data_IF_275350440021
#
_entry.id   IF_275350440021
#
_cell.length_a   1.000
_cell.length_b   1.000
_cell.length_c   1.000
_cell.angle_alpha   90.00
_cell.angle_beta   90.00
_cell.angle_gamma   90.00
#
_symmetry.space_group_name_H-M   'P 1'
#
loop_
_entity.id
_entity.type
_entity.pdbx_description
1 polymer ?
#
# COMPACT_ATOMS: atom_id res chain seq x y z
N UNK A 1 21.00 108.20 -42.98
CA UNK A 1 21.79 107.38 -42.17
C UNK A 1 20.32 107.13 -40.76
N UNK A 2 19.86 108.03 -40.49
CA UNK A 2 19.13 108.41 -39.55
C UNK A 2 17.91 106.86 -39.69
N UNK A 3 17.48 106.69 -40.93
CA UNK A 3 16.44 105.65 -41.03
C UNK A 3 17.12 104.16 -41.41
N UNK A 4 17.94 103.55 -41.73
CA UNK A 4 18.46 102.53 -41.95
C UNK A 4 18.57 101.84 -40.79
N UNK A 5 18.93 102.42 -39.73
CA UNK A 5 19.42 101.54 -38.42
C UNK A 5 18.21 101.31 -37.57
N UNK A 6 17.13 102.15 -37.38
CA UNK A 6 15.60 101.72 -37.46
C UNK A 6 14.97 100.69 -38.31
N UNK A 7 15.29 100.79 -39.56
CA UNK A 7 14.71 99.48 -40.75
C UNK A 7 15.60 98.55 -40.25
N UNK A 8 17.20 98.39 -40.01
CA UNK A 8 17.82 97.32 -39.49
C UNK A 8 17.51 96.44 -38.22
N UNK A 9 16.88 97.48 -37.16
CA UNK A 9 16.35 96.52 -35.56
C UNK A 9 15.19 96.41 -35.99
N UNK A 10 14.24 97.09 -36.54
CA UNK A 10 12.88 96.15 -36.67
C UNK A 10 12.97 94.70 -38.10
N UNK A 11 13.55 94.45 -38.64
CA UNK A 11 14.19 93.47 -39.46
C UNK A 11 15.28 92.56 -38.48
N UNK A 12 15.79 93.11 -37.99
CA UNK A 12 16.29 92.13 -36.38
C UNK A 12 15.21 91.22 -35.42
N UNK A 13 14.29 92.13 -35.19
CA UNK A 13 13.35 91.84 -34.17
C UNK A 13 12.23 90.86 -34.95
N UNK A 14 11.58 90.93 -36.20
CA UNK A 14 11.19 90.02 -36.97
C UNK A 14 11.96 88.97 -36.98
N UNK A 15 13.37 89.08 -37.59
CA UNK A 15 14.19 87.76 -37.65
C UNK A 15 14.54 86.85 -36.45
N UNK A 16 14.20 87.55 -34.85
CA UNK A 16 14.31 86.68 -33.95
C UNK A 16 13.06 86.25 -33.54
N UNK A 17 11.97 87.06 -33.65
CA UNK A 17 10.77 86.48 -33.76
C UNK A 17 10.08 85.52 -34.90
N UNK A 18 10.63 85.37 -35.73
CA UNK A 18 10.43 84.17 -36.90
C UNK A 18 11.01 82.53 -35.85
N UNK A 19 12.51 83.39 -35.23
CA UNK A 19 13.23 81.50 -34.84
C UNK A 19 12.76 80.82 -33.77
N UNK A 20 11.77 81.87 -32.77
CA UNK A 20 10.82 81.18 -31.43
C UNK A 20 9.54 80.16 -31.70
N UNK A 21 9.14 80.32 -33.33
CA UNK A 21 7.79 79.85 -33.88
C UNK A 21 7.74 78.47 -33.68
N UNK A 22 9.21 77.61 -34.03
CA UNK A 22 9.21 76.36 -34.56
C UNK A 22 9.78 75.36 -33.32
N UNK A 23 10.03 75.88 -32.28
CA UNK A 23 10.83 75.25 -31.41
C UNK A 23 9.92 74.40 -30.15
N UNK A 24 8.23 74.94 -30.64
CA UNK A 24 7.65 73.63 -30.11
C UNK A 24 6.90 72.87 -30.92
N UNK A 25 7.35 72.78 -32.25
CA UNK A 25 6.54 72.41 -33.17
C UNK A 25 7.06 70.88 -33.06
N UNK A 26 8.24 70.39 -32.28
CA UNK A 26 9.01 68.99 -32.29
C UNK A 26 8.42 68.51 -30.66
N UNK A 27 7.72 69.39 -29.92
CA UNK A 27 6.93 69.09 -28.80
C UNK A 27 5.41 68.97 -28.80
N UNK A 28 4.92 69.65 -29.77
CA UNK A 28 3.53 70.16 -29.62
C UNK A 28 2.56 69.14 -29.93
N UNK A 29 3.11 67.60 -30.49
CA UNK A 29 1.96 66.64 -30.54
C UNK A 29 2.28 66.17 -28.68
N UNK A 30 2.91 66.18 -28.00
CA UNK A 30 2.88 65.18 -26.69
C UNK A 30 2.17 66.51 -26.04
N UNK A 31 2.31 67.38 -26.66
CA UNK A 31 1.31 68.45 -25.30
C UNK A 31 -0.42 68.65 -25.72
N UNK A 32 -0.99 68.05 -27.22
CA UNK A 32 -1.60 68.05 -27.61
C UNK A 32 -2.34 66.57 -27.40
N UNK A 33 -1.18 65.59 -27.56
CA UNK A 33 -1.93 63.98 -26.90
C UNK A 33 -2.26 63.94 -25.26
N UNK A 34 -1.59 65.19 -24.44
CA UNK A 34 -1.72 64.94 -22.74
C UNK A 34 -0.87 64.13 -22.06
N UNK A 35 -1.02 63.82 -21.31
CA UNK A 35 -0.37 62.93 -19.68
C UNK A 35 -1.59 61.79 -20.07
N UNK A 36 -0.96 60.53 -20.44
CA UNK A 36 -1.95 59.35 -20.40
C UNK A 36 -2.18 58.92 -18.90
N UNK A 37 -3.29 59.05 -18.43
CA UNK A 37 -3.31 58.18 -17.30
C UNK A 37 -3.79 56.40 -17.12
N UNK A 38 -3.09 56.38 -16.23
CA UNK A 38 -2.69 54.77 -16.12
C UNK A 38 -3.79 54.38 -14.44
N UNK A 39 -4.75 53.31 -14.51
CA UNK A 39 -5.13 52.60 -13.33
C UNK A 39 -3.56 52.20 -12.40
N UNK A 40 -3.92 51.69 -11.14
CA UNK A 40 -3.40 51.01 -10.56
C UNK A 40 -3.38 49.66 -10.62
N UNK A 41 -2.06 49.33 -11.48
CA UNK A 41 -1.46 48.14 -11.41
C UNK A 41 -1.38 47.00 -10.12
N UNK A 42 -1.94 45.41 -10.74
CA UNK A 42 -1.40 44.61 -8.97
C UNK A 42 -0.40 44.33 -8.86
N UNK A 43 -0.27 43.85 -7.89
CA UNK A 43 1.18 43.82 -7.16
C UNK A 43 1.70 42.43 -6.84
N UNK A 44 2.56 42.00 -7.06
CA UNK A 44 3.30 40.99 -6.27
C UNK A 44 2.56 39.29 -7.09
N UNK A 45 1.69 39.45 -8.33
CA UNK A 45 1.01 38.44 -9.09
C UNK A 45 2.24 37.13 -8.83
N UNK A 46 1.27 36.53 -8.31
CA UNK A 46 1.93 34.80 -8.63
C UNK A 46 0.58 33.68 -9.06
N UNK A 47 1.05 32.84 -10.32
CA UNK A 47 0.01 31.94 -11.00
C UNK A 47 0.09 30.44 -10.35
N UNK A 48 -0.57 30.07 -9.50
CA UNK A 48 -0.35 28.93 -9.22
C UNK A 48 -0.98 27.69 -9.77
N UNK A 49 -0.69 26.79 -10.28
CA UNK A 49 -1.32 25.64 -11.05
C UNK A 49 -1.51 24.38 -10.67
N UNK A 50 -2.47 23.99 -10.71
CA UNK A 50 -3.40 22.94 -10.57
C UNK A 50 -4.05 22.02 -11.57
N UNK A 51 -4.79 21.13 -11.16
CA UNK A 51 -5.37 20.25 -12.18
C UNK A 51 -6.20 20.51 -13.40
N UNK A 52 -5.96 20.82 -14.18
CA UNK A 52 -6.82 21.59 -15.76
C UNK A 52 -7.31 23.17 -15.22
N UNK A 53 -6.42 24.01 -14.38
CA UNK A 53 -6.63 24.80 -13.54
C UNK A 53 -5.39 25.65 -13.20
N UNK A 54 -5.45 27.50 -13.20
CA UNK A 54 -4.77 28.28 -11.94
C UNK A 54 -5.17 29.09 -11.22
N UNK A 55 -4.44 29.04 -10.20
CA UNK A 55 -5.08 29.91 -9.51
C UNK A 55 -4.16 31.44 -9.44
N UNK A 56 -4.58 32.31 -9.63
CA UNK A 56 -4.21 33.33 -9.90
C UNK A 56 -4.43 34.64 -8.75
N UNK A 57 -3.22 35.14 -8.04
CA UNK A 57 -3.18 35.54 -7.01
C UNK A 57 -2.38 36.67 -6.94
N UNK A 58 -2.42 38.25 -6.47
CA UNK A 58 -1.77 39.44 -6.34
C UNK A 58 -2.47 39.81 -5.17
N UNK A 59 -1.67 40.99 -4.61
CA UNK A 59 -1.79 42.20 -4.27
C UNK A 59 -2.29 43.69 -4.48
N UNK A 60 -3.73 43.99 -4.40
CA UNK A 60 -4.10 45.31 -4.73
C UNK A 60 -3.61 46.17 -3.56
N UNK A 61 -2.37 46.98 -3.63
CA UNK A 61 -1.56 47.89 -3.01
C UNK A 61 -2.57 49.21 -3.30
N UNK A 62 -2.67 49.86 -4.63
CA UNK A 62 -3.17 51.06 -4.99
C UNK A 62 -4.30 51.13 -5.78
N UNK A 63 -5.05 52.25 -6.06
CA UNK A 63 -6.18 52.56 -6.98
C UNK A 63 -7.64 51.86 -5.66
N UNK A 64 -7.77 53.13 -4.65
CA UNK A 64 -9.02 52.26 -4.04
C UNK A 64 -10.15 52.02 -4.99
N UNK A 65 -10.27 53.04 -6.10
CA UNK A 65 -11.32 53.40 -6.71
C UNK A 65 -11.22 51.46 -8.23
N UNK A 66 -10.09 50.93 -7.80
CA UNK A 66 -10.15 49.67 -8.74
C UNK A 66 -11.57 49.34 -8.38
N UNK A 67 -12.43 48.88 -10.07
CA UNK A 67 -13.19 48.21 -10.26
C UNK A 67 -13.55 46.88 -10.67
N UNK A 68 -12.20 46.25 -11.32
CA UNK A 68 -12.33 45.07 -12.21
C UNK A 68 -11.05 44.87 -12.39
N UNK A 69 -10.70 43.36 -13.00
CA UNK A 69 -9.36 42.99 -13.43
C UNK A 69 -9.55 42.35 -14.35
N UNK A 70 -8.83 42.32 -15.59
CA UNK A 70 -9.45 41.76 -16.52
C UNK A 70 -7.87 40.71 -16.82
N UNK A 71 -8.15 39.56 -17.31
CA UNK A 71 -7.01 38.25 -17.39
C UNK A 71 -7.33 37.62 -18.39
N UNK A 72 -6.36 37.89 -19.23
CA UNK A 72 -6.33 37.20 -20.55
C UNK A 72 -5.01 36.25 -20.58
N UNK A 73 -5.50 34.93 -21.27
CA UNK A 73 -4.30 33.91 -21.30
C UNK A 73 -3.98 33.78 -23.03
N UNK A 74 -2.60 33.14 -23.11
CA UNK A 74 -2.59 32.98 -24.83
C UNK A 74 -2.10 31.16 -24.22
N UNK A 75 -2.11 30.06 -25.41
CA UNK A 75 -2.58 30.04 -26.96
C UNK A 75 -4.03 30.83 -26.69
N UNK A 76 -4.78 30.06 -25.74
CA UNK A 76 -6.67 30.47 -26.10
C UNK A 76 -6.89 31.51 -26.84
N UNK A 77 -6.49 32.62 -26.54
CA UNK A 77 -6.89 34.02 -26.67
C UNK A 77 -8.14 34.68 -25.63
N UNK A 78 -8.37 33.99 -24.74
CA UNK A 78 -9.85 33.80 -24.21
C UNK A 78 -9.41 34.52 -22.58
N UNK A 79 -10.24 34.95 -22.24
CA UNK A 79 -10.36 36.09 -20.79
C UNK A 79 -10.94 35.94 -19.67
N UNK A 80 -10.69 36.23 -18.40
CA UNK A 80 -11.72 36.08 -17.24
C UNK A 80 -11.96 37.79 -17.05
N UNK A 81 -13.60 38.28 -16.71
CA UNK A 81 -13.07 39.81 -15.99
C UNK A 81 -13.50 39.28 -15.07
N UNK A 82 -13.14 40.08 -13.65
CA UNK A 82 -13.14 39.66 -12.26
C UNK A 82 -13.27 40.87 -11.41
N UNK A 83 -15.01 41.18 -11.25
CA UNK A 83 -15.31 42.39 -10.81
C UNK A 83 -14.60 42.28 -9.22
N UNK A 84 -13.73 43.60 -8.97
CA UNK A 84 -13.42 43.90 -7.68
C UNK A 84 -14.01 45.03 -7.02
N UNK A 85 -14.38 44.84 -5.54
CA UNK A 85 -14.37 45.63 -4.55
C UNK A 85 -13.24 45.57 -3.53
N UNK A 86 -12.98 46.96 -3.58
CA UNK A 86 -11.67 47.44 -2.25
C UNK A 86 -12.31 47.94 -1.29
N UNK A 87 -11.95 47.08 0.35
CA UNK A 87 -12.42 47.50 0.89
C UNK A 87 -10.86 48.08 2.17
N UNK A 88 -10.17 47.71 1.82
CA UNK A 88 -8.90 47.86 2.64
C UNK A 88 -7.79 48.31 2.13
N UNK A 89 -7.04 49.05 2.52
CA UNK A 89 -5.65 49.74 1.84
C UNK A 89 -4.94 48.72 1.29
N UNK A 90 -4.72 47.64 1.26
CA UNK A 90 -4.06 46.70 0.71
C UNK A 90 -5.33 45.55 0.96
N UNK A 91 -5.44 44.97 -0.59
CA UNK A 91 -6.31 44.06 -0.49
C UNK A 91 -5.81 42.42 -1.10
N UNK A 92 -6.26 41.54 -0.90
CA UNK A 92 -5.65 40.15 -1.78
C UNK A 92 -6.80 39.62 -2.73
N UNK A 93 -6.06 39.71 -3.99
CA UNK A 93 -6.78 39.54 -5.20
C UNK A 93 -6.49 37.66 -5.33
N UNK A 94 -7.86 37.21 -5.91
CA UNK A 94 -7.68 35.84 -5.86
C UNK A 94 -8.29 35.11 -6.17
N UNK A 95 -8.19 34.70 -7.81
CA UNK A 95 -9.77 33.50 -8.41
C UNK A 95 -8.78 32.88 -9.23
N UNK A 96 -9.85 31.44 -9.80
CA UNK A 96 -9.75 30.64 -10.27
C UNK A 96 -9.88 30.74 -11.58
N UNK A 97 -9.19 30.39 -12.51
CA UNK A 97 -9.43 30.15 -13.81
C UNK A 97 -9.39 28.92 -13.83
N UNK A 98 -10.74 28.40 -14.31
CA UNK A 98 -11.40 26.71 -14.89
C UNK A 98 -11.32 26.05 -16.20
N UNK A 99 -11.49 25.37 -15.71
CA UNK A 99 -11.73 24.33 -17.31
C UNK A 99 -10.49 24.70 -18.43
N UNK A 100 -9.06 24.52 -17.76
CA UNK A 100 -7.69 25.23 -18.69
C UNK A 100 -6.89 23.67 -18.84
N UNK A 101 -6.87 23.79 -20.14
CA UNK A 101 -6.67 21.71 -20.45
C UNK A 101 -4.90 22.16 -20.36
N UNK A 102 -4.31 20.68 -19.65
CA UNK A 102 -2.81 20.84 -19.61
C UNK A 102 -2.17 21.44 -20.66
N UNK A 103 -1.20 22.20 -20.13
CA UNK A 103 -0.45 23.05 -20.74
C UNK A 103 0.35 24.41 -19.99
N UNK A 104 1.47 25.13 -21.36
CA UNK A 104 1.61 26.12 -20.78
C UNK A 104 1.34 27.35 -21.39
N UNK A 105 0.43 28.49 -19.96
CA UNK A 105 0.22 29.91 -20.52
C UNK A 105 0.31 30.89 -20.78
N UNK A 106 0.85 31.89 -21.56
CA UNK A 106 0.97 33.12 -20.35
C UNK A 106 -0.33 33.82 -20.20
N UNK A 107 -0.37 34.59 -18.97
CA UNK A 107 -1.35 34.99 -18.12
C UNK A 107 -1.08 36.72 -18.20
N UNK A 108 -1.92 37.64 -18.81
CA UNK A 108 -1.40 38.96 -19.14
C UNK A 108 -2.89 39.56 -17.96
N UNK A 109 -2.59 40.46 -16.78
CA UNK A 109 -3.37 40.71 -15.94
C UNK A 109 -3.11 42.26 -16.30
N UNK A 110 -4.45 42.84 -16.36
CA UNK A 110 -4.70 44.49 -16.21
C UNK A 110 -6.17 45.05 -15.44
N UNK A 111 -5.77 45.56 -14.62
CA UNK A 111 -7.31 46.32 -14.10
C UNK A 111 -7.58 47.38 -14.34
N UNK A 112 -8.81 48.04 -14.49
CA UNK A 112 -9.40 49.04 -14.39
C UNK A 112 -10.26 49.66 -13.34
N UNK A 113 -10.24 51.09 -13.37
CA UNK A 113 -10.62 52.15 -12.50
C UNK A 113 -12.36 52.39 -12.31
N UNK A 114 -12.59 52.93 -12.01
CA UNK A 114 -14.01 53.40 -12.27
C UNK A 114 -14.44 54.36 -13.28
N UNK A 115 -12.93 55.22 -13.04
CA UNK A 115 -12.91 55.93 -14.42
C UNK A 115 -12.87 55.21 -16.04
N UNK A 116 -12.53 54.16 -15.96
CA UNK A 116 -12.38 53.46 -17.23
C UNK A 116 -10.88 53.66 -17.57
N UNK A 117 -10.10 53.90 -16.86
CA UNK A 117 -8.57 53.78 -16.98
C UNK A 117 -7.75 52.22 -17.24
N UNK A 118 -7.29 52.29 -18.01
CA UNK A 118 -6.52 50.67 -17.75
C UNK A 118 -4.57 50.90 -17.06
N UNK A 119 -4.83 49.63 -16.73
CA UNK A 119 -3.27 50.25 -15.80
C UNK A 119 -2.39 49.57 -16.69
N UNK A 120 -1.01 49.67 -16.70
CA UNK A 120 -0.09 48.79 -17.06
C UNK A 120 -0.05 47.14 -17.40
N UNK A 121 0.19 46.58 -18.04
CA UNK A 121 -0.38 44.86 -17.59
C UNK A 121 0.88 44.46 -17.03
N UNK A 122 0.75 43.31 -16.59
CA UNK A 122 1.64 42.36 -15.89
C UNK A 122 1.36 41.32 -16.18
N UNK A 123 2.55 40.46 -17.13
CA UNK A 123 2.24 39.11 -17.42
C UNK A 123 3.10 38.39 -16.50
N UNK A 124 2.83 36.72 -16.53
CA UNK A 124 3.30 35.82 -16.09
C UNK A 124 3.17 34.97 -16.70
N UNK A 125 3.93 33.76 -16.61
CA UNK A 125 3.89 32.24 -17.61
C UNK A 125 3.51 31.56 -16.18
N UNK A 126 2.73 30.23 -16.33
CA UNK A 126 2.95 29.41 -15.13
C UNK A 126 2.08 27.73 -16.79
N UNK A 127 1.76 27.14 -15.74
CA UNK A 127 1.22 25.73 -16.42
C UNK A 127 0.35 25.00 -15.74
N UNK A 128 -0.62 24.54 -16.41
CA UNK A 128 -1.33 23.77 -15.76
C UNK A 128 -1.13 21.99 -15.85
N UNK A 129 -1.64 21.19 -15.11
CA UNK A 129 -1.40 19.98 -15.25
C UNK A 129 -2.37 18.89 -15.15
N UNK A 130 -2.63 17.82 -15.63
CA UNK A 130 -3.91 17.15 -16.13
C UNK A 130 -3.25 15.63 -16.38
N UNK A 131 -3.71 15.08 -16.77
CA UNK A 131 -3.57 13.67 -17.12
C UNK A 131 -2.63 12.95 -18.09
N UNK A 132 -2.08 13.91 -18.52
CA UNK A 132 -0.70 13.90 -19.16
C UNK A 132 0.23 13.44 -18.12
N UNK A 133 0.39 14.34 -17.41
CA UNK A 133 1.11 14.38 -15.90
C UNK A 133 0.98 13.33 -15.09
N UNK A 134 0.02 13.11 -15.04
CA UNK A 134 -0.36 12.44 -13.75
C UNK A 134 -0.09 10.53 -14.75
N UNK A 135 0.03 10.73 -16.04
CA UNK A 135 0.30 9.09 -16.59
C UNK A 135 2.32 9.13 -16.68
N UNK A 136 2.90 10.69 -16.44
CA UNK A 136 3.71 10.43 -16.52
C UNK A 136 4.43 9.65 -14.76
N UNK A 137 3.78 10.04 -13.72
CA UNK A 137 3.95 9.96 -12.68
C UNK A 137 4.29 7.91 -12.26
N UNK A 138 4.60 7.15 -11.47
CA UNK A 138 4.84 6.50 -11.22
C UNK A 138 4.49 5.94 -9.28
N UNK A 139 4.06 5.14 -9.46
CA UNK A 139 3.62 4.65 -7.84
C UNK A 139 5.36 4.15 -7.28
N UNK A 140 5.08 4.38 -6.08
CA UNK A 140 6.49 4.08 -5.12
C UNK A 140 6.09 2.43 -5.06
N UNK A 141 7.60 1.40 -6.00
CA UNK A 141 7.07 0.11 -5.99
C UNK A 141 6.67 -1.10 -4.28
N UNK A 142 6.64 -1.20 -4.23
CA UNK A 142 6.52 -1.93 -2.43
C UNK A 142 6.80 -3.43 -3.66
N UNK A 143 7.75 -3.79 -2.88
CA UNK A 143 9.08 -5.08 -3.16
C UNK A 143 8.40 -6.69 -2.39
N UNK A 144 8.40 -6.47 -1.14
CA UNK A 144 7.91 -7.49 -0.73
C UNK A 144 6.77 -7.49 0.22
N UNK A 145 5.78 -8.39 0.75
CA UNK A 145 4.77 -8.57 1.74
C UNK A 145 5.36 -9.80 2.72
N UNK A 146 5.84 -9.89 3.76
CA UNK A 146 6.42 -10.63 5.02
C UNK A 146 5.72 -10.75 5.76
N UNK A 147 5.38 -12.44 6.16
CA UNK A 147 4.86 -12.63 7.21
C UNK A 147 5.44 -12.99 8.29
N UNK A 148 5.54 -12.17 9.72
CA UNK A 148 6.75 -12.19 11.00
C UNK A 148 5.28 -12.70 11.94
N UNK A 149 5.75 -14.02 12.30
CA UNK A 149 4.53 -14.10 13.54
C UNK A 149 2.97 -13.76 13.08
N UNK A 150 2.48 -12.80 14.22
CA UNK A 150 1.12 -11.98 13.37
C UNK A 150 1.28 -10.64 12.82
N UNK A 151 2.58 -10.30 12.43
CA UNK A 151 2.97 -9.35 11.77
C UNK A 151 2.82 -9.25 9.86
N UNK A 152 2.55 -8.59 9.36
CA UNK A 152 3.05 -8.42 8.13
C UNK A 152 3.84 -7.03 7.70
N UNK A 153 5.50 -7.26 7.21
CA UNK A 153 6.20 -6.66 6.73
C UNK A 153 6.41 -6.00 5.33
N UNK A 154 5.92 -5.05 5.10
CA UNK A 154 6.08 -4.18 3.59
C UNK A 154 7.37 -3.84 3.25
N UNK A 155 8.07 -3.99 2.29
CA UNK A 155 9.65 -3.85 2.14
C UNK A 155 8.81 -2.78 0.66
N UNK A 156 9.32 -1.61 0.49
CA UNK A 156 9.25 -0.47 -0.72
C UNK A 156 10.77 -0.04 -0.99
N UNK A 157 10.47 0.13 -2.36
CA UNK A 157 11.49 0.46 -3.46
C UNK A 157 12.48 2.26 -2.28
N UNK A 158 13.55 2.41 -2.55
CA UNK A 158 13.70 3.71 -1.98
C UNK A 158 13.09 4.94 -1.85
N UNK A 159 13.30 5.63 -1.67
CA UNK A 159 11.98 7.22 -1.57
C UNK A 159 12.19 7.39 -2.70
N UNK A 160 10.71 8.27 -3.32
CA UNK A 160 11.48 8.84 -4.40
C UNK A 160 11.17 10.74 -4.62
N UNK A 161 12.35 11.13 -4.70
CA UNK A 161 12.50 12.22 -4.23
C UNK A 161 11.72 13.47 -4.74
N UNK A 162 11.14 13.25 -5.61
CA UNK A 162 9.87 14.27 -6.29
C UNK A 162 8.63 13.62 -5.24
N UNK A 163 8.64 12.64 -5.17
CA UNK A 163 7.13 12.52 -4.15
C UNK A 163 6.76 13.11 -2.49
N UNK A 164 5.75 13.47 -2.67
CA UNK A 164 5.58 14.60 -1.22
C UNK A 164 5.59 13.08 -0.29
N UNK A 165 4.75 12.05 -0.56
CA UNK A 165 4.24 11.05 0.70
C UNK A 165 3.48 9.39 -0.39
N UNK A 166 4.16 8.76 0.34
CA UNK A 166 3.55 7.07 0.45
C UNK A 166 2.56 6.72 1.31
N UNK A 167 1.78 6.29 1.19
CA UNK A 167 0.82 5.86 1.82
C UNK A 167 0.09 4.04 1.41
N UNK A 168 -0.36 3.70 2.41
CA UNK A 168 -0.66 2.06 2.26
C UNK A 168 -2.50 2.28 3.14
N UNK A 169 -3.25 0.82 2.04
CA UNK A 169 -4.70 1.52 2.59
C UNK A 169 -4.90 0.44 2.51
N UNK A 170 -5.66 -0.43 3.40
CA UNK A 170 -5.60 -1.60 3.88
C UNK A 170 -6.94 -2.22 4.55
N UNK A 171 -7.64 -3.34 4.52
CA UNK A 171 -8.49 -3.48 5.77
C UNK A 171 -7.73 -4.24 6.89
N UNK A 172 -8.33 -4.12 8.05
CA UNK A 172 -7.64 -5.00 9.33
C UNK A 172 -8.26 -5.93 9.02
N UNK A 173 -7.81 -6.66 10.37
CA UNK A 173 -8.75 -8.46 10.76
C UNK A 173 -10.44 -8.03 10.75
N UNK A 174 -10.66 -6.85 11.39
CA UNK A 174 -12.64 -6.95 11.53
C UNK A 174 -12.87 -6.49 10.36
N UNK A 175 -12.00 -5.61 9.41
CA UNK A 175 -12.95 -5.20 7.82
C UNK A 175 -12.84 -3.65 7.98
N UNK A 176 -12.30 -3.38 8.96
CA UNK A 176 -12.23 -1.63 8.40
C UNK A 176 -11.23 -1.49 7.98
N UNK A 177 -11.46 0.07 7.44
CA UNK A 177 -10.46 0.87 6.60
C UNK A 177 -9.44 1.57 6.96
N UNK A 178 -7.82 0.88 7.17
CA UNK A 178 -6.86 1.32 7.96
C UNK A 178 -6.09 2.23 6.61
N UNK A 179 -5.48 2.98 7.03
CA UNK A 179 -4.73 3.86 6.43
C UNK A 179 -2.99 3.78 6.73
N UNK A 180 -1.79 3.78 6.69
CA UNK A 180 -0.37 4.01 6.75
C UNK A 180 0.45 4.93 6.05
N UNK A 181 1.39 5.40 6.49
CA UNK A 181 2.00 6.76 5.53
C UNK A 181 3.87 5.48 6.05
N UNK A 182 4.30 5.33 4.65
CA UNK A 182 5.64 5.75 4.95
C UNK A 182 6.57 6.28 4.92
N UNK A 183 7.19 6.47 6.49
CA UNK A 183 7.77 7.66 6.42
C UNK A 183 9.05 8.16 5.69
N UNK A 184 8.93 9.05 5.64
CA UNK A 184 10.64 9.84 5.04
C UNK A 184 11.66 8.94 5.38
N UNK A 185 12.86 8.68 4.36
CA UNK A 185 13.96 7.88 4.86
C UNK A 185 13.42 6.18 4.94
N UNK A 186 12.06 5.81 5.16
CA UNK A 186 11.83 4.64 5.79
C UNK A 186 11.69 3.71 4.34
N UNK A 187 12.20 2.61 4.11
CA UNK A 187 11.76 1.59 3.58
C UNK A 187 10.78 0.35 3.75
N UNK A 188 10.07 0.52 4.74
CA UNK A 188 9.75 -0.66 5.55
C UNK A 188 8.61 -0.18 6.43
N UNK A 189 7.42 -0.65 6.14
CA UNK A 189 6.70 -0.30 7.56
C UNK A 189 6.15 -1.62 7.84
N UNK A 190 5.94 -1.70 9.12
CA UNK A 190 4.93 -3.32 10.15
C UNK A 190 4.23 -2.96 10.20
N UNK A 191 2.66 -3.76 10.01
CA UNK A 191 1.19 -3.69 10.05
C UNK A 191 0.98 -4.56 11.29
N UNK A 192 0.30 -4.57 12.06
CA UNK A 192 0.47 -5.45 13.23
C UNK A 192 -1.18 -5.73 12.96
N UNK A 193 -2.11 -5.40 12.56
CA UNK A 193 -3.54 -5.51 12.09
C UNK A 193 -3.87 -5.49 10.62
N UNK A 194 -3.83 -6.77 10.15
CA UNK A 194 -4.22 -6.87 8.55
C UNK A 194 -5.43 -7.90 8.39
N UNK A 195 -5.90 -7.95 7.39
CA UNK A 195 -6.64 -8.99 6.86
C UNK A 195 -5.95 -9.70 5.62
N UNK A 196 -5.98 -11.07 6.48
CA UNK A 196 -5.22 -12.12 5.51
C UNK A 196 -6.27 -11.99 3.87
N UNK A 197 -5.14 -12.23 3.18
CA UNK A 197 -5.43 -11.91 1.69
C UNK A 197 -6.58 -10.71 1.16
N UNK A 198 -6.44 -10.03 2.03
CA UNK A 198 -7.22 -8.80 2.26
C UNK A 198 -6.74 -7.99 0.81
N UNK A 199 -7.30 -7.15 0.35
CA UNK A 199 -7.22 -6.18 -0.52
C UNK A 199 -6.12 -5.05 0.12
N UNK A 200 -5.40 -4.46 -0.71
CA UNK A 200 -4.44 -3.17 -0.66
C UNK A 200 -4.20 -2.10 -1.53
N UNK A 201 -4.05 -1.19 -1.59
CA UNK A 201 -3.47 0.19 -2.04
C UNK A 201 -2.51 0.68 -1.58
N UNK A 202 -1.78 0.85 -2.61
CA UNK A 202 -0.28 1.96 -2.07
C UNK A 202 -0.60 3.13 -3.25
N UNK A 203 -0.73 4.30 -2.53
CA UNK A 203 -0.76 5.62 -3.08
C UNK A 203 0.30 6.51 -3.07
N UNK A 204 0.92 6.73 -3.90
CA UNK A 204 2.09 7.98 -3.71
C UNK A 204 1.56 9.24 -4.45
N UNK A 205 1.71 10.29 -3.75
CA UNK A 205 1.38 11.59 -3.84
C UNK A 205 2.45 12.18 -4.75
N UNK A 206 2.03 13.34 -4.82
CA UNK A 206 3.03 14.26 -5.80
C UNK A 206 2.50 15.77 -5.94
N UNK A 207 3.37 16.58 -5.53
CA UNK A 207 3.52 18.37 -6.30
C UNK A 207 4.24 18.21 -6.97
N UNK A 208 3.72 18.93 -7.90
CA UNK A 208 4.58 19.14 -9.54
C UNK A 208 5.51 20.30 -9.40
N UNK A 209 5.08 21.15 -8.18
CA UNK A 209 5.88 22.50 -7.88
C UNK A 209 5.28 23.33 -6.64
N UNK A 210 6.51 23.59 -5.92
CA UNK A 210 6.43 24.18 -4.48
C UNK A 210 5.12 24.81 -4.55
N UNK A 211 4.43 26.14 -5.43
CA UNK A 211 3.27 26.81 -5.20
C UNK A 211 2.07 25.98 -6.11
N UNK A 212 1.71 24.65 -6.59
CA UNK A 212 0.98 24.62 -6.75
C UNK A 212 0.00 24.36 -5.74
N UNK A 213 -1.70 24.68 -6.32
CA UNK A 213 -2.68 24.53 -5.55
C UNK A 213 -3.40 22.96 -4.97
N UNK A 214 -2.76 22.13 -6.36
CA UNK A 214 -3.41 20.70 -6.31
C UNK A 214 -1.92 19.89 -5.91
N UNK A 215 -2.41 18.44 -5.24
CA UNK A 215 -1.66 17.40 -4.90
C UNK A 215 -2.19 16.65 -5.73
N UNK A 216 -1.08 15.53 -6.76
CA UNK A 216 -1.36 14.36 -7.85
C UNK A 216 -1.37 13.19 -7.01
N UNK A 217 -1.45 12.54 -7.71
CA UNK A 217 -1.57 10.78 -7.28
C UNK A 217 -1.50 9.52 -7.78
N UNK A 218 -0.52 8.45 -7.55
CA UNK A 218 -1.03 7.48 -8.33
C UNK A 218 -0.53 6.18 -7.44
N UNK A 219 -1.50 5.33 -7.93
CA UNK A 219 -1.30 4.04 -7.29
C UNK A 219 -1.68 2.96 -7.76
N UNK A 220 -1.24 1.57 -6.77
CA UNK A 220 -1.17 0.10 -7.42
C UNK A 220 -2.34 -0.21 -6.22
N UNK A 221 -2.71 -1.71 -6.77
CA UNK A 221 -3.41 -2.86 -5.64
C UNK A 221 -2.96 -4.10 -5.90
N UNK A 222 -2.91 -4.41 -4.63
CA UNK A 222 -3.02 -5.98 -4.53
C UNK A 222 -3.78 -6.76 -3.48
N UNK A 223 -2.99 -7.70 -3.33
CA UNK A 223 -3.67 -8.52 -2.37
C UNK A 223 -2.97 -9.41 -1.03
N UNK A 224 -2.92 -9.14 -0.07
CA UNK A 224 -2.06 -9.63 1.43
C UNK A 224 -1.95 -10.97 1.41
N UNK A 225 -0.70 -11.85 1.62
CA UNK A 225 -0.63 -12.63 1.55
C UNK A 225 -1.52 -13.74 2.37
N UNK A 226 -1.94 -15.11 2.33
CA UNK A 226 -2.66 -15.80 3.50
C UNK A 226 -1.71 -15.87 4.65
N UNK A 227 -3.01 -16.35 6.00
CA UNK A 227 -1.75 -16.17 7.00
C UNK A 227 -2.06 -17.61 7.62
N UNK A 228 -0.89 -18.28 8.08
CA UNK A 228 -0.46 -19.61 8.57
C UNK A 228 -0.58 -19.41 9.90
N UNK A 229 -1.44 -19.95 10.78
CA UNK A 229 -1.32 -20.13 12.09
C UNK A 229 -1.51 -21.51 12.55
N UNK A 230 -1.11 -21.86 13.73
CA UNK A 230 -1.43 -22.83 14.71
C UNK A 230 -2.93 -23.22 14.92
N UNK A 231 -3.27 -24.36 14.72
CA UNK A 231 -4.38 -24.70 15.32
C UNK A 231 -4.60 -24.54 17.35
N UNK A 232 -6.17 -23.96 17.70
CA UNK A 232 -6.30 -24.57 18.76
C UNK A 232 -6.01 -25.74 19.25
N UNK A 233 -5.02 -26.59 19.93
CA UNK A 233 -5.28 -27.38 20.49
C UNK A 233 -5.90 -28.35 21.89
N UNK A 234 -6.35 -27.18 22.54
CA UNK A 234 -7.30 -27.11 23.31
C UNK A 234 -8.51 -27.61 22.95
N UNK A 235 -8.93 -27.22 21.53
CA UNK A 235 -10.32 -27.52 21.12
C UNK A 235 -9.82 -29.58 20.71
N UNK A 236 -8.95 -30.06 20.16
CA UNK A 236 -8.76 -31.45 20.02
C UNK A 236 -9.85 -32.36 21.08
N UNK A 237 -9.87 -33.46 19.98
CA UNK A 237 -10.78 -34.74 21.62
C UNK A 237 -10.41 -36.29 20.32
N UNK A 238 -10.40 -36.65 21.22
CA UNK A 238 -10.38 -38.01 20.69
C UNK A 238 -11.65 -38.80 20.57
N UNK A 239 -12.47 -39.12 19.21
CA UNK A 239 -12.79 -40.02 19.18
C UNK A 239 -12.82 -41.22 18.68
N UNK A 240 -13.76 -42.05 19.13
CA UNK A 240 -13.94 -43.66 19.37
C UNK A 240 -14.88 -44.18 18.09
N UNK A 241 -14.09 -44.57 17.12
CA UNK A 241 -14.74 -45.37 16.47
C UNK A 241 -14.82 -46.60 16.54
N UNK A 242 -15.72 -47.60 16.08
CA UNK A 242 -16.29 -49.69 16.78
C UNK A 242 -14.37 -50.13 16.11
N UNK A 243 -14.14 -49.49 14.79
CA UNK A 243 -13.12 -50.02 14.45
C UNK A 243 -12.05 -49.31 14.40
N UNK A 244 -11.72 -48.00 15.37
CA UNK A 244 -10.64 -47.31 15.78
C UNK A 244 -9.47 -48.12 16.60
N UNK A 245 -8.13 -48.14 16.30
CA UNK A 245 -7.26 -48.55 17.44
C UNK A 245 -7.41 -47.74 18.60
N UNK A 246 -6.90 -48.47 19.68
CA UNK A 246 -7.18 -47.68 20.95
C UNK A 246 -5.42 -47.64 21.22
N UNK A 247 -5.11 -46.17 21.33
CA UNK A 247 -4.05 -45.21 21.63
C UNK A 247 -3.09 -45.00 23.25
N UNK A 248 -4.44 -46.28 24.31
CA UNK A 248 -4.38 -46.02 25.33
C UNK A 248 -3.31 -47.24 26.60
N UNK A 249 -2.47 -47.81 25.81
CA UNK A 249 -1.36 -48.63 26.18
C UNK A 249 -0.63 -48.28 27.02
N UNK A 250 -0.02 -48.59 28.24
CA UNK A 250 1.26 -48.23 28.88
C UNK A 250 1.29 -46.65 29.34
N UNK A 251 -0.11 -46.28 29.92
CA UNK A 251 0.14 -44.92 30.09
C UNK A 251 0.38 -43.94 28.97
N UNK A 252 0.24 -44.79 27.96
CA UNK A 252 -0.17 -43.02 26.74
C UNK A 252 -2.01 -43.18 26.87
N UNK A 253 -2.13 -42.04 25.70
CA UNK A 253 -3.55 -41.75 25.57
C UNK A 253 -3.13 -40.78 24.33
N UNK A 254 -4.16 -40.93 23.14
CA UNK A 254 -4.53 -40.05 21.88
C UNK A 254 -4.52 -38.64 22.73
N UNK A 255 -4.96 -38.23 24.05
CA UNK A 255 -5.04 -36.83 24.12
C UNK A 255 -3.37 -36.31 24.58
N UNK A 256 -2.79 -36.90 24.46
CA UNK A 256 -1.08 -36.58 24.63
C UNK A 256 -0.60 -36.02 23.05
N UNK A 257 -1.07 -36.37 22.31
CA UNK A 257 -0.81 -35.66 21.42
C UNK A 257 -0.70 -34.47 20.81
N UNK A 258 -1.66 -33.54 21.53
CA UNK A 258 -1.99 -32.65 21.54
C UNK A 258 -1.47 -31.23 22.74
N UNK A 259 -0.61 -31.80 23.68
CA UNK A 259 -0.19 -31.45 24.96
C UNK A 259 0.59 -30.49 25.05
N UNK A 260 1.04 -30.47 24.27
CA UNK A 260 2.78 -29.86 24.21
C UNK A 260 3.82 -30.46 25.29
N UNK A 261 3.75 -31.95 25.33
CA UNK A 261 4.93 -32.18 25.98
C UNK A 261 5.11 -33.79 25.42
N UNK A 262 6.96 -32.95 25.20
CA UNK A 262 7.57 -33.96 24.61
C UNK A 262 8.77 -35.05 25.25
N UNK A 263 8.82 -35.30 26.28
CA UNK A 263 9.15 -35.76 27.22
C UNK A 263 9.12 -37.72 26.59
N UNK A 264 10.05 -38.49 26.95
CA UNK A 264 10.06 -39.94 26.11
C UNK A 264 8.85 -40.49 26.88
N UNK A 265 8.26 -39.96 27.91
CA UNK A 265 7.23 -40.86 28.70
C UNK A 265 5.59 -39.93 28.66
N UNK A 266 5.85 -39.11 27.32
CA UNK A 266 4.50 -38.71 26.61
C UNK A 266 4.41 -39.06 25.55
N UNK A 267 3.70 -39.82 25.39
CA UNK A 267 2.97 -40.25 24.29
C UNK A 267 1.39 -40.96 23.87
N UNK A 268 1.37 -41.25 22.68
CA UNK A 268 0.26 -41.76 22.23
C UNK A 268 0.81 -43.32 21.80
N UNK A 269 0.38 -44.95 22.56
CA UNK A 269 0.52 -45.41 22.14
C UNK A 269 -0.31 -47.15 21.91
N UNK A 270 -0.49 -47.46 21.27
CA UNK A 270 -1.48 -48.53 21.04
C UNK A 270 -0.96 -49.81 21.72
N UNK A 271 -1.77 -50.85 22.06
CA UNK A 271 -1.16 -52.41 22.49
C UNK A 271 -0.54 -52.97 21.74
N UNK A 272 0.75 -53.27 22.32
CA UNK A 272 1.62 -54.19 21.42
C UNK A 272 1.70 -55.28 21.43
N UNK A 273 0.99 -56.46 22.96
CA UNK A 273 0.90 -57.29 23.05
C UNK A 273 0.03 -58.21 22.42
N UNK A 274 -0.72 -57.78 21.88
CA UNK A 274 -1.54 -58.13 20.43
C UNK A 274 -1.22 -57.08 19.11
N UNK A 275 -0.40 -57.61 18.49
CA UNK A 275 0.13 -56.80 17.24
C UNK A 275 -1.73 -56.18 16.40
N UNK A 276 -1.23 -55.10 15.74
CA UNK A 276 -2.04 -54.41 15.02
C UNK A 276 -1.68 -55.12 13.60
N UNK A 277 -2.31 -55.50 13.17
CA UNK A 277 -2.66 -55.76 11.00
C UNK A 277 -2.59 -54.27 10.85
N UNK A 278 -1.71 -53.89 10.23
CA UNK A 278 -1.94 -52.63 9.20
C UNK A 278 -2.70 -53.03 8.11
N UNK A 279 -3.24 -51.93 7.25
CA UNK A 279 -3.54 -50.80 8.02
C UNK A 279 -4.81 -50.62 8.95
N UNK A 280 -4.69 -50.01 9.86
CA UNK A 280 -5.21 -49.54 11.28
C UNK A 280 -5.40 -48.11 11.27
N UNK A 281 -6.14 -47.64 12.19
CA UNK A 281 -6.54 -46.19 12.05
C UNK A 281 -7.16 -45.62 13.36
N UNK A 282 -6.88 -44.23 13.79
CA UNK A 282 -7.74 -43.67 14.82
C UNK A 282 -8.32 -42.30 14.56
N UNK A 283 -9.09 -41.53 15.18
CA UNK A 283 -10.00 -40.69 14.70
C UNK A 283 -9.82 -38.99 16.01
N UNK A 284 -9.89 -38.23 15.58
CA UNK A 284 -10.10 -37.04 16.61
C UNK A 284 -10.78 -36.22 15.83
N UNK A 285 -11.53 -35.18 16.71
CA UNK A 285 -11.94 -33.73 16.41
C UNK A 285 -10.90 -32.57 16.63
N UNK A 286 -10.61 -31.81 15.53
CA UNK A 286 -9.99 -30.44 15.54
C UNK A 286 -10.71 -29.22 16.14
N UNK A 287 -11.85 -29.72 16.25
CA UNK A 287 -12.82 -28.77 17.51
C UNK A 287 -13.61 -27.67 16.70
N UNK A 288 -12.83 -27.43 15.56
CA UNK A 288 -13.21 -26.43 14.21
C UNK A 288 -12.59 -26.94 13.00
N UNK A 289 -13.76 -26.41 12.30
CA UNK A 289 -13.44 -26.79 10.32
C UNK A 289 -12.71 -26.17 9.93
N UNK A 290 -11.57 -26.28 9.65
CA UNK A 290 -10.30 -25.44 8.90
C UNK A 290 -10.00 -25.72 7.70
N UNK A 291 -9.60 -25.35 6.83
CA UNK A 291 -8.76 -25.29 5.82
C UNK A 291 -6.95 -25.63 5.85
N UNK A 292 -6.78 -27.12 6.25
CA UNK A 292 -5.32 -27.40 6.90
C UNK A 292 -3.80 -27.07 5.83
N UNK A 293 -2.93 -26.89 5.85
CA UNK A 293 -1.93 -26.06 5.35
C UNK A 293 -0.97 -26.64 5.42
N UNK A 294 -0.53 -26.99 7.02
CA UNK A 294 0.93 -28.07 6.99
C UNK A 294 0.48 -29.02 8.54
N UNK A 295 1.20 -30.25 8.53
CA UNK A 295 1.21 -30.67 10.20
C UNK A 295 2.83 -30.95 10.21
N UNK A 296 3.04 -31.01 11.80
CA UNK A 296 4.34 -31.44 12.21
C UNK A 296 3.83 -32.45 12.99
N UNK A 297 4.91 -33.70 12.60
CA UNK A 297 4.66 -34.47 13.74
C UNK A 297 6.08 -35.26 14.69
N UNK A 298 5.85 -34.95 15.85
CA UNK A 298 6.89 -35.73 16.53
C UNK A 298 6.54 -37.28 16.95
N UNK A 299 7.58 -37.89 16.47
CA UNK A 299 7.80 -39.31 17.13
C UNK A 299 8.07 -39.02 18.40
N UNK A 300 8.25 -40.72 18.89
CA UNK A 300 9.07 -40.86 20.36
C UNK A 300 10.78 -40.54 20.44
N UNK A 301 10.77 -39.48 21.08
CA UNK A 301 11.94 -39.56 21.10
C UNK A 301 13.05 -40.60 21.80
N UNK A 302 14.17 -41.33 21.69
CA UNK A 302 14.00 -42.19 22.59
C UNK A 302 15.72 -43.09 21.83
N UNK A 303 16.89 -43.35 22.68
CA UNK A 303 18.03 -44.00 21.65
C UNK A 303 17.44 -45.44 21.10
N UNK A 304 16.56 -46.45 21.85
CA UNK A 304 16.33 -47.56 21.70
C UNK A 304 14.61 -47.43 20.54
N UNK A 305 14.50 -46.67 20.49
CA UNK A 305 13.03 -46.01 19.74
C UNK A 305 13.24 -45.38 18.67
N UNK A 306 14.18 -44.03 18.15
CA UNK A 306 14.09 -43.62 16.95
C UNK A 306 14.04 -44.87 15.92
N UNK A 307 13.51 -43.89 15.28
CA UNK A 307 13.12 -45.21 13.57
C UNK A 307 13.29 -46.36 13.83
N UNK A 308 12.57 -46.45 14.95
CA UNK A 308 12.44 -48.04 15.92
C UNK A 308 10.82 -47.89 16.42
N UNK A 309 10.36 -49.26 16.94
CA UNK A 309 9.59 -49.73 17.96
C UNK A 309 8.21 -49.43 16.75
N UNK A 310 7.35 -48.63 17.39
CA UNK A 310 6.08 -48.31 17.12
C UNK A 310 6.23 -46.35 15.94
N UNK A 311 6.75 -45.70 16.00
CA UNK A 311 7.02 -44.98 15.17
C UNK A 311 6.47 -44.73 13.76
N UNK A 312 5.66 -43.63 13.50
CA UNK A 312 5.15 -44.00 12.15
C UNK A 312 6.06 -44.34 11.40
N UNK A 313 6.02 -44.91 10.36
CA UNK A 313 6.73 -44.91 9.09
C UNK A 313 5.94 -44.91 7.78
N UNK A 314 4.60 -44.97 7.66
CA UNK A 314 3.67 -44.21 6.45
C UNK A 314 2.51 -44.54 6.90
N UNK A 315 1.77 -43.45 6.29
CA UNK A 315 0.38 -43.06 6.75
C UNK A 315 -0.42 -42.37 5.96
N UNK A 316 -1.83 -42.15 6.05
CA UNK A 316 -2.39 -41.31 5.26
C UNK A 316 -3.36 -40.62 6.04
N UNK A 317 -3.89 -39.29 5.74
CA UNK A 317 -4.26 -38.53 6.34
C UNK A 317 -5.86 -38.18 5.77
N UNK A 318 -6.88 -38.45 6.38
CA UNK A 318 -7.90 -38.33 6.35
C UNK A 318 -9.22 -37.48 6.78
N UNK A 319 -9.83 -36.57 5.88
CA UNK A 319 -10.57 -35.65 6.68
C UNK A 319 -12.21 -35.48 6.20
N UNK A 320 -13.51 -35.33 6.98
CA UNK A 320 -14.46 -34.67 6.67
C UNK A 320 -15.04 -33.63 7.93
N UNK A 321 -15.88 -32.59 7.45
CA UNK A 321 -16.44 -31.76 8.27
C UNK A 321 -17.58 -32.16 9.07
N UNK A 322 -18.63 -33.10 9.04
CA UNK A 322 -19.77 -33.77 9.84
C UNK A 322 -18.56 -35.22 10.65
N UNK A 323 -19.68 -34.53 11.87
CA UNK A 323 -19.57 -35.81 12.75
C UNK A 323 -19.40 -37.07 11.97
N UNK A 324 -18.76 -38.19 12.30
CA UNK A 324 -18.16 -39.36 12.24
C UNK A 324 -19.83 -40.51 12.62
N UNK A 325 -20.66 -40.62 12.21
CA UNK A 325 -22.23 -41.21 12.54
C UNK A 325 -21.77 -43.08 12.43
N UNK A 326 -20.71 -43.20 12.46
CA UNK A 326 -20.33 -44.66 12.46
C UNK A 326 -19.21 -44.81 11.49
N UNK A 327 -18.35 -46.18 12.27
CA UNK A 327 -17.07 -46.77 11.78
C UNK A 327 -16.62 -46.45 10.15
N UNK A 328 -17.21 -46.20 8.97
CA UNK A 328 -17.42 -46.47 7.45
C UNK A 328 -16.91 -45.80 7.16
N UNK A 329 -15.84 -45.63 6.00
CA UNK A 329 -14.86 -44.49 5.08
C UNK A 329 -15.97 -43.63 4.61
N UNK A 330 -17.43 -43.92 4.44
CA UNK A 330 -17.81 -42.74 3.47
C UNK A 330 -17.87 -41.34 4.10
N UNK A 331 -17.76 -40.61 3.45
CA UNK A 331 -17.49 -39.39 3.50
C UNK A 331 -16.31 -39.09 4.30
N UNK A 332 -15.24 -39.82 4.44
CA UNK A 332 -14.26 -39.41 3.89
C UNK A 332 -13.03 -39.55 3.06
N UNK A 333 -12.56 -37.62 3.25
CA UNK A 333 -11.65 -37.54 1.90
C UNK A 333 -10.20 -37.43 2.49
N UNK A 334 -9.54 -38.27 1.48
CA UNK A 334 -7.85 -38.47 1.50
C UNK A 334 -7.41 -36.86 1.29
N UNK A 335 -6.25 -36.68 2.01
CA UNK A 335 -5.89 -35.46 2.45
C UNK A 335 -4.67 -35.54 1.71
N UNK A 336 -3.92 -36.59 2.35
CA UNK A 336 -2.46 -36.60 1.97
C UNK A 336 -2.26 -38.49 1.96
N UNK A 337 -0.93 -38.35 1.61
CA UNK A 337 -0.17 -39.27 2.03
C UNK A 337 1.62 -39.17 2.53
N UNK A 338 1.44 -39.90 3.53
CA UNK A 338 3.15 -39.22 4.15
C UNK A 338 4.06 -40.71 4.58
N UNK A 339 5.18 -40.25 4.38
CA UNK A 339 6.43 -41.52 5.04
C UNK A 339 7.28 -40.43 5.22
N UNK A 340 7.50 -41.22 6.79
CA UNK A 340 8.79 -40.75 8.07
C UNK A 340 10.25 -40.64 6.92
N UNK A 341 11.05 -39.50 6.83
CA UNK A 341 12.33 -39.51 6.50
C UNK A 341 13.33 -39.88 7.62
N UNK A 342 14.00 -41.25 6.92
CA UNK A 342 15.22 -41.35 7.55
C UNK A 342 16.45 -41.08 7.33
N UNK A 343 17.18 -39.60 7.75
CA UNK A 343 18.07 -39.19 6.60
C UNK A 343 19.45 -40.19 6.25
N UNK A 344 19.76 -40.93 7.37
CA UNK A 344 20.85 -42.20 6.45
C UNK A 344 20.62 -43.52 5.76
N UNK A 345 19.11 -44.00 5.49
CA UNK A 345 18.81 -44.84 4.95
C UNK A 345 19.18 -45.68 5.49
N UNK A 346 19.57 -45.98 6.92
CA UNK A 346 20.27 -47.35 6.97
C UNK A 346 19.19 -48.33 8.06
N UNK A 347 19.33 -49.25 8.21
CA UNK A 347 18.15 -50.15 8.74
C UNK A 347 18.11 -49.86 10.04
N UNK A 348 16.55 -50.53 10.08
CA UNK A 348 16.36 -50.54 11.64
C UNK A 348 17.08 -50.70 13.00
N UNK A 349 17.24 -50.50 13.87
CA UNK A 349 18.04 -50.47 14.94
C UNK A 349 19.53 -49.77 14.74
N UNK A 350 19.74 -49.25 13.30
CA UNK A 350 21.25 -48.59 13.32
C UNK A 350 20.61 -46.88 13.21
N UNK A 351 21.37 -45.99 13.76
CA UNK A 351 20.79 -44.50 13.45
C UNK A 351 22.01 -43.69 13.74
N UNK A 352 22.39 -43.10 13.04
CA UNK A 352 23.61 -41.97 12.98
C UNK A 352 23.06 -40.89 13.56
N UNK A 353 24.06 -39.95 14.35
CA UNK A 353 23.75 -38.63 14.61
C UNK A 353 22.76 -37.49 13.98
N UNK A 354 23.12 -37.92 12.92
CA UNK A 354 21.71 -37.16 12.08
C UNK A 354 20.70 -37.56 11.73
N UNK A 355 20.65 -39.16 12.03
CA UNK A 355 19.22 -39.56 12.18
C UNK A 355 17.97 -39.10 13.49
N UNK A 356 19.06 -39.02 14.59
CA UNK A 356 18.53 -38.42 15.96
C UNK A 356 18.67 -37.01 15.57
N UNK A 357 19.39 -36.48 15.15
CA UNK A 357 19.29 -34.67 15.42
C UNK A 357 17.69 -34.32 14.57
N UNK A 358 17.65 -34.80 13.43
CA UNK A 358 16.32 -34.85 12.56
C UNK A 358 14.90 -35.40 13.53
N UNK A 359 14.73 -37.06 13.94
CA UNK A 359 13.69 -36.90 14.57
C UNK A 359 13.49 -36.38 16.09
N UNK A 360 14.57 -35.49 16.49
CA UNK A 360 14.30 -34.50 17.50
C UNK A 360 13.88 -33.57 17.24
N UNK A 361 13.74 -33.11 16.42
CA UNK A 361 13.07 -31.69 15.48
C UNK A 361 11.61 -31.72 15.57
N UNK A 362 11.22 -33.10 15.37
CA UNK A 362 9.96 -32.87 14.45
C UNK A 362 9.75 -33.20 12.54
N UNK A 363 9.11 -33.82 12.15
CA UNK A 363 8.45 -34.10 10.55
C UNK A 363 7.73 -32.91 10.17
N UNK A 364 7.91 -32.28 9.23
CA UNK A 364 6.86 -31.33 8.97
C UNK A 364 6.69 -31.87 7.40
N UNK A 365 4.93 -31.62 7.54
CA UNK A 365 4.47 -31.95 6.20
C UNK A 365 3.94 -30.95 5.80
N UNK A 366 3.35 -30.51 4.35
CA UNK A 366 2.67 -29.78 3.63
C UNK A 366 1.29 -30.48 3.18
N UNK A 367 -0.19 -29.78 3.01
CA UNK A 367 -0.95 -30.36 2.66
C UNK A 367 -1.18 -30.02 1.26
N UNK A 368 -1.41 -30.97 0.52
CA UNK A 368 -1.63 -30.33 -1.07
C UNK A 368 -2.70 -29.17 -1.24
N UNK A 369 -2.30 -28.43 -2.54
CA UNK A 369 -3.59 -27.38 -2.56
C UNK A 369 -4.65 -28.09 -2.98
N UNK A 370 -5.56 -27.61 -2.94
CA UNK A 370 -7.50 -28.06 -3.32
C UNK A 370 -7.94 -28.98 -2.44
N UNK A 371 -7.18 -29.28 -1.46
CA UNK A 371 -7.77 -30.07 -0.16
C UNK A 371 -9.37 -29.17 0.36
N UNK A 372 -10.31 -30.07 0.86
CA UNK A 372 -11.48 -29.54 1.68
C UNK A 372 -11.00 -28.82 2.63
N UNK A 373 -11.79 -27.97 3.45
CA UNK A 373 -11.84 -28.00 4.95
C UNK A 373 -12.42 -29.19 5.46
N UNK A 374 -11.69 -29.52 6.95
CA UNK A 374 -12.41 -30.54 7.16
C UNK A 374 -12.31 -30.20 9.01
N UNK A 375 -12.48 -30.91 9.70
CA UNK A 375 -13.16 -30.79 11.26
C UNK A 375 -12.50 -32.20 11.52
N UNK A 376 -13.55 -33.07 11.33
CA UNK A 376 -12.44 -34.17 11.89
C UNK A 376 -11.11 -34.92 11.31
N UNK A 377 -10.73 -35.85 11.93
CA UNK A 377 -9.46 -36.46 10.95
C UNK A 377 -9.54 -37.51 11.49
N UNK A 378 -9.13 -38.50 10.55
CA UNK A 378 -8.77 -39.73 10.61
C UNK A 378 -7.29 -40.31 10.26
N UNK A 379 -6.28 -40.95 10.92
CA UNK A 379 -5.01 -41.13 10.62
C UNK A 379 -5.18 -42.94 10.30
N UNK A 380 -5.07 -42.76 9.19
CA UNK A 380 -4.51 -44.55 8.53
C UNK A 380 -3.12 -44.78 8.57
N UNK A 381 -2.85 -45.44 9.41
CA UNK A 381 -1.13 -45.93 9.46
C UNK A 381 -1.75 -47.60 8.43
N UNK A 382 -0.13 -46.96 8.04
CA UNK A 382 0.08 -47.94 6.89
C UNK A 382 1.33 -49.56 6.99
N UNK A 383 2.36 -48.74 8.09
CA UNK A 383 3.35 -49.43 8.62
C UNK A 383 4.24 -48.27 9.68
N UNK A 384 4.87 -48.70 10.33
CA UNK A 384 5.57 -48.40 11.33
C UNK A 384 7.01 -49.12 11.09
N UNK A 385 8.00 -48.36 11.79
CA UNK A 385 9.31 -48.67 11.75
C UNK A 385 10.13 -49.89 11.57
N UNK A 386 9.57 -50.12 13.12
CA UNK A 386 9.94 -51.91 13.57
C UNK A 386 9.00 -53.13 13.05
N UNK A 387 8.12 -52.74 12.24
CA UNK A 387 7.08 -53.96 11.86
C UNK A 387 6.51 -54.60 13.07
N UNK A 388 6.92 -54.30 14.01
CA UNK A 388 6.59 -55.24 15.51
C UNK A 388 4.61 -54.49 15.61
N UNK A 389 3.92 -54.03 15.10
CA UNK A 389 2.63 -54.24 14.48
C UNK A 389 1.91 -53.62 15.79
N UNK A 390 2.67 -52.59 16.17
CA UNK A 390 2.40 -51.21 17.18
C UNK A 390 2.74 -49.65 16.61
N UNK A 391 1.73 -48.78 17.03
CA UNK A 391 1.87 -47.24 16.48
C UNK A 391 2.37 -46.54 18.56
N UNK A 392 2.99 -45.81 17.94
CA UNK A 392 3.80 -44.58 19.24
C UNK A 392 4.14 -43.53 18.45
N UNK A 393 3.63 -42.26 19.34
CA UNK A 393 3.69 -41.11 18.87
C UNK A 393 3.73 -40.21 19.96
N UNK A 394 4.35 -39.17 19.93
CA UNK A 394 3.94 -37.78 21.16
C UNK A 394 3.30 -36.63 20.73
N UNK A 395 3.47 -36.00 19.26
CA UNK A 395 2.82 -34.38 19.24
C UNK A 395 1.91 -34.95 17.66
N UNK A 396 1.15 -34.25 17.27
CA UNK A 396 0.38 -33.45 16.20
C UNK A 396 0.61 -32.31 16.79
N UNK A 397 1.33 -31.62 15.46
CA UNK A 397 0.32 -29.78 15.81
C UNK A 397 -0.23 -29.91 13.96
N UNK A 398 -1.11 -28.94 14.03
CA UNK A 398 -1.67 -28.63 12.64
C UNK A 398 -1.87 -27.25 12.29
N UNK A 399 -1.49 -26.68 11.78
CA UNK A 399 -1.90 -25.39 10.83
C UNK A 399 -2.43 -25.20 9.68
N UNK A 400 -3.48 -24.13 9.78
CA UNK A 400 -4.54 -23.60 9.12
C UNK A 400 -4.33 -22.35 8.48
N UNK A 401 -4.99 -22.42 6.95
CA UNK A 401 -5.28 -20.80 6.47
C UNK A 401 -6.05 -20.30 7.99
N UNK A 402 -6.14 -18.91 8.05
CA UNK A 402 -6.58 -17.83 8.62
C UNK A 402 -6.78 -16.89 7.41
#
# INVERSE_FOLDING_TARGET
MKYLYKIGLILSVVLTAVACSGQLDTIQEYLDAGETIYAAKMDSVDIRPGYNRVEVTGLLKYGMDTERCVIHWTPDNDSLVVPVKRIDPVDTFRVFIENLPEGTYQFEIVTYNKSGYRSISTSKGSKTYGDRYISSLRVRSLLSTEVEGENLLLNFSSEMAEALATKVFYLNSAGEKQEQEVARGDNQIKITDWKPRGAYEVKTYYIPEVNAVDTFSVSSTGVFPEKIVEMDKSTFREIILDNDIRLNAWGGALWKAWDNAYENTNYAHSDNTNPIVFPAWFTFDLGEKALLKRFDLFSVVRDDLNYNGGNMKSWEIWGREDEPANSSWDGWTKLITCNSFKPSGKPVGENTDEDNSYIAKGEKFDFPSGIPEVRYIRIKVLDSWSGQGYVQFSEFTFYKSE
#
